data_IF_488672406591
#
_entry.id   IF_488672406591
#
_cell.length_a   1.000
_cell.length_b   1.000
_cell.length_c   1.000
_cell.angle_alpha   90.00
_cell.angle_beta   90.00
_cell.angle_gamma   90.00
#
_symmetry.space_group_name_H-M   'P 1'
#
loop_
_entity.id
_entity.type
_entity.pdbx_description
1 polymer ?
#
# COMPACT_ATOMS: atom_id res chain seq x y z
N UNK A 1 -25.55 14.23 -9.10
CA UNK A 1 -23.88 13.62 -9.36
C UNK A 1 -23.42 13.42 -7.85
N UNK A 2 -23.37 12.58 -6.64
CA UNK A 2 -22.59 12.98 -6.06
C UNK A 2 -21.27 12.95 -5.80
N UNK A 3 -20.46 13.86 -5.00
CA UNK A 3 -19.53 14.30 -5.16
C UNK A 3 -18.64 13.50 -4.25
N UNK A 4 -18.00 12.96 -4.27
CA UNK A 4 -16.96 12.18 -3.77
C UNK A 4 -15.64 12.88 -3.15
N UNK A 5 -15.83 13.03 -1.92
CA UNK A 5 -14.61 13.78 -1.30
C UNK A 5 -13.58 12.59 -0.65
N UNK A 6 -12.15 12.95 -1.44
CA UNK A 6 -10.94 12.00 -1.25
C UNK A 6 -10.60 12.00 0.41
N UNK A 7 -10.96 12.35 1.54
CA UNK A 7 -11.11 12.74 2.90
C UNK A 7 -12.01 11.02 2.90
N UNK A 8 -13.00 11.26 2.40
CA UNK A 8 -13.85 9.90 2.83
C UNK A 8 -13.84 8.79 2.27
N UNK A 9 -12.80 8.51 1.07
CA UNK A 9 -11.99 7.57 0.50
C UNK A 9 -10.67 6.48 1.24
N UNK A 10 -11.13 5.51 1.22
CA UNK A 10 -9.83 4.47 1.69
C UNK A 10 -8.96 4.73 -0.14
N UNK A 11 -7.92 4.35 0.34
CA UNK A 11 -6.91 3.64 -0.62
C UNK A 11 -5.79 2.99 -0.66
N UNK A 12 -6.42 1.63 -1.54
CA UNK A 12 -5.55 0.37 -1.71
C UNK A 12 -4.15 0.32 -1.96
N UNK A 13 -3.30 0.05 -1.45
CA UNK A 13 -2.24 0.34 -2.10
C UNK A 13 -1.02 -1.17 -2.39
N UNK A 14 -1.33 -1.30 -3.47
CA UNK A 14 -0.41 -2.71 -3.96
C UNK A 14 1.23 -3.01 -3.80
N UNK A 15 1.03 -4.01 -2.59
CA UNK A 15 2.60 -3.98 -1.84
C UNK A 15 2.92 -5.77 -2.21
N UNK A 16 2.24 -6.21 -2.98
CA UNK A 16 2.28 -8.08 -2.80
C UNK A 16 3.38 -8.16 -4.20
N UNK A 17 4.13 -7.20 -4.90
CA UNK A 17 4.72 -7.82 -6.26
C UNK A 17 6.27 -8.37 -5.73
N UNK A 18 6.47 -9.31 -6.18
CA UNK A 18 8.16 -9.82 -6.24
C UNK A 18 8.82 -8.80 -6.35
N UNK A 19 8.84 -7.49 -7.44
CA UNK A 19 9.49 -6.63 -8.01
C UNK A 19 11.13 -7.19 -8.94
N UNK A 20 10.81 -8.55 -9.81
CA UNK A 20 11.78 -9.49 -9.64
C UNK A 20 12.50 -8.56 -11.16
N UNK A 21 12.55 -8.00 -11.30
CA UNK A 21 13.30 -6.66 -12.18
C UNK A 21 14.24 -6.18 -11.52
N UNK A 22 13.72 -5.49 -10.23
CA UNK A 22 14.50 -4.71 -9.44
C UNK A 22 15.29 -5.53 -8.04
N UNK A 23 14.96 -7.13 -8.23
CA UNK A 23 15.64 -7.83 -7.03
C UNK A 23 17.18 -7.59 -7.48
N UNK A 24 17.77 -7.30 -8.11
CA UNK A 24 19.10 -7.34 -8.28
C UNK A 24 19.56 -6.13 -8.05
N UNK A 25 19.05 -5.47 -7.48
CA UNK A 25 19.36 -3.87 -6.79
C UNK A 25 18.68 -3.81 -5.49
N UNK A 26 17.67 -4.26 -4.92
CA UNK A 26 17.13 -4.32 -3.58
C UNK A 26 16.94 -5.90 -3.45
N UNK A 27 17.68 -6.03 -2.39
CA UNK A 27 17.68 -7.78 -2.12
C UNK A 27 16.95 -8.26 -0.95
N UNK A 28 17.00 -7.28 0.19
CA UNK A 28 16.73 -7.17 1.64
C UNK A 28 15.05 -6.78 1.88
N UNK A 29 14.59 -6.77 1.03
CA UNK A 29 12.95 -5.74 1.43
C UNK A 29 12.13 -5.63 0.14
N UNK A 30 10.54 -5.55 0.23
CA UNK A 30 9.92 -5.07 -0.43
C UNK A 30 10.09 -3.74 -1.31
N UNK A 31 9.97 -4.19 -2.83
CA UNK A 31 9.99 -2.67 -3.77
C UNK A 31 9.19 -1.84 -3.16
N UNK A 32 8.51 -1.84 -2.48
CA UNK A 32 7.97 -0.63 -2.06
C UNK A 32 8.53 0.32 -0.62
N UNK A 33 9.36 -0.98 -0.23
CA UNK A 33 10.69 -0.32 1.04
C UNK A 33 11.98 -0.16 0.67
N UNK A 34 11.79 0.37 -0.67
CA UNK A 34 13.59 0.44 -1.58
C UNK A 34 13.58 1.89 -1.14
N UNK A 35 15.26 1.89 -0.47
CA UNK A 35 14.93 3.46 -0.35
C UNK A 35 15.64 4.38 -1.57
N UNK A 36 14.58 5.60 -1.40
CA UNK A 36 14.76 6.31 -2.67
C UNK A 36 15.30 7.85 -1.62
N UNK A 37 16.13 7.96 -2.26
CA UNK A 37 16.85 9.70 -1.54
C UNK A 37 16.73 9.81 0.15
N UNK A 38 17.46 8.48 0.80
CA UNK A 38 16.88 8.67 2.36
C UNK A 38 15.97 8.38 3.06
N UNK A 39 14.83 7.96 2.15
CA UNK A 39 13.53 7.03 2.38
C UNK A 39 13.30 5.70 1.71
N UNK A 40 12.26 5.08 2.51
CA UNK A 40 11.54 4.18 1.95
C UNK A 40 10.07 5.45 1.01
N UNK A 41 10.18 4.23 -0.99
CA UNK A 41 9.48 4.79 -1.72
C UNK A 41 8.26 4.80 -2.13
N UNK A 42 7.20 3.90 -0.69
CA UNK A 42 6.16 3.68 -0.20
C UNK A 42 5.78 5.50 0.74
N UNK A 43 6.80 5.70 1.43
CA UNK A 43 6.30 7.36 1.95
C UNK A 43 5.92 8.23 0.68
N UNK A 44 6.49 8.12 -0.80
CA UNK A 44 5.98 9.27 -1.47
C UNK A 44 4.57 9.03 -1.91
N UNK A 45 4.45 7.68 -2.41
CA UNK A 45 2.73 7.14 -2.76
C UNK A 45 2.12 7.50 -1.53
N UNK A 46 2.41 7.38 -0.12
CA UNK A 46 1.67 7.64 1.11
C UNK A 46 1.52 8.90 0.89
N UNK A 47 2.52 10.15 1.22
CA UNK A 47 2.32 11.43 1.03
C UNK A 47 1.70 11.88 -0.29
N UNK A 48 2.19 11.21 -1.33
CA UNK A 48 1.37 11.83 -2.70
C UNK A 48 -0.16 12.03 -2.37
N UNK A 49 -0.73 10.88 -1.95
CA UNK A 49 -2.16 10.50 -1.89
C UNK A 49 -2.64 11.78 -0.58
N UNK A 50 -1.71 11.30 0.53
CA UNK A 50 -2.12 11.69 1.42
C UNK A 50 -2.56 13.62 1.37
N UNK A 51 -1.60 14.27 0.80
CA UNK A 51 -1.15 15.40 -0.24
C UNK A 51 -3.46 16.16 -0.52
N UNK A 52 -3.90 14.98 -1.49
CA UNK A 52 -4.66 14.86 -1.77
C UNK A 52 -6.36 14.51 -1.26
N UNK A 53 -5.63 14.38 0.33
CA UNK A 53 -6.86 14.09 1.30
C UNK A 53 -7.13 12.50 1.63
N UNK A 54 -6.64 11.85 1.37
CA UNK A 54 -6.72 10.77 1.68
C UNK A 54 -6.41 10.34 3.12
N UNK A 55 -6.98 9.47 4.18
CA UNK A 55 -6.67 9.46 5.32
C UNK A 55 -6.53 7.99 5.80
N UNK A 56 -7.22 6.79 5.12
CA UNK A 56 -6.93 5.72 5.66
C UNK A 56 -6.17 4.85 4.42
N UNK A 57 -5.72 3.81 4.57
CA UNK A 57 -4.66 3.01 3.50
C UNK A 57 -4.60 1.70 3.93
N UNK A 58 -5.28 0.77 2.76
CA UNK A 58 -4.96 -0.84 2.82
C UNK A 58 -3.85 -0.77 2.06
N UNK A 59 -3.02 -1.85 2.57
CA UNK A 59 -1.97 -2.03 2.27
C UNK A 59 -1.94 -3.74 1.72
N UNK A 60 -2.30 -4.10 0.75
CA UNK A 60 -2.15 -5.40 0.38
C UNK A 60 -1.13 -5.81 -0.37
N UNK A 61 -0.62 -6.63 0.78
CA UNK A 61 0.88 -6.78 0.69
C UNK A 61 0.89 -8.83 0.92
N UNK A 62 1.89 -8.97 0.21
CA UNK A 62 2.04 -10.41 -0.35
C UNK A 62 3.53 -10.89 0.25
N UNK A 63 4.39 -11.04 -1.01
CA UNK A 63 6.27 -11.20 -0.27
C UNK A 63 6.36 -10.55 0.35
N UNK A 64 7.40 -10.96 1.64
CA UNK A 64 7.80 -10.05 2.84
C UNK A 64 6.94 -9.09 3.26
N UNK A 65 5.12 -9.88 3.43
CA UNK A 65 4.47 -8.78 4.33
C UNK A 65 4.54 -7.89 5.53
N UNK A 66 5.38 -9.30 6.72
CA UNK A 66 5.96 -9.25 7.59
C UNK A 66 6.40 -8.01 7.95
N UNK A 67 7.79 -7.21 6.93
CA UNK A 67 8.44 -6.09 6.47
C UNK A 67 7.73 -4.45 6.26
N UNK A 68 6.56 -4.82 5.50
CA UNK A 68 5.22 -3.96 5.50
C UNK A 68 4.63 -3.90 6.60
N UNK A 69 4.25 -4.38 7.31
CA UNK A 69 3.47 -4.58 8.56
C UNK A 69 4.50 -4.14 9.64
N UNK A 70 5.81 -4.31 9.85
CA UNK A 70 6.51 -3.78 10.79
C UNK A 70 6.66 -1.98 10.29
N UNK A 71 7.15 -1.67 8.96
CA UNK A 71 7.13 -0.15 8.80
C UNK A 71 5.66 -0.04 9.30
N UNK A 72 4.75 -0.30 8.51
CA UNK A 72 3.50 0.36 9.06
C UNK A 72 3.03 1.00 10.62
N UNK A 73 3.34 -0.12 11.46
CA UNK A 73 3.87 -0.47 13.38
C UNK A 73 4.71 1.18 13.59
N UNK A 74 5.87 1.00 13.24
CA UNK A 74 6.49 1.80 13.61
C UNK A 74 6.28 3.42 13.08
N UNK A 75 5.36 3.81 12.48
CA UNK A 75 5.44 5.12 11.71
C UNK A 75 4.00 5.86 12.97
N UNK A 76 4.46 7.76 13.10
CA UNK A 76 3.69 7.76 13.96
C UNK A 76 2.00 8.10 13.67
N UNK A 77 1.73 7.97 12.56
CA UNK A 77 0.22 8.42 11.89
C UNK A 77 -0.19 6.50 11.27
N UNK A 78 0.24 5.43 12.66
CA UNK A 78 0.29 4.03 12.09
C UNK A 78 -1.95 3.47 11.98
N UNK A 79 -2.27 4.37 12.61
CA UNK A 79 -3.60 4.28 13.07
C UNK A 79 -4.83 4.59 11.60
N UNK A 80 -3.58 4.78 10.64
CA UNK A 80 -4.14 5.39 8.82
C UNK A 80 -4.13 3.78 8.30
N UNK A 81 -3.00 2.74 9.07
CA UNK A 81 -2.73 1.84 7.83
C UNK A 81 -3.98 0.90 8.29
N UNK A 82 -4.03 0.10 7.54
CA UNK A 82 -4.35 -1.40 7.51
C UNK A 82 -3.55 -2.58 6.77
N UNK A 83 -2.57 -3.80 7.45
CA UNK A 83 -2.43 -4.16 6.41
C UNK A 83 -2.60 -5.81 6.18
N UNK A 84 -3.03 -6.16 5.31
CA UNK A 84 -4.06 -7.19 4.66
C UNK A 84 -2.54 -7.97 3.79
N UNK A 85 -2.58 -9.19 4.44
CA UNK A 85 -1.67 -10.07 3.89
C UNK A 85 -2.37 -11.53 2.64
N UNK A 86 -1.70 -10.95 1.83
CA UNK A 86 -2.33 -12.17 0.78
C UNK A 86 -1.55 -13.38 1.09
N UNK A 87 -2.81 -14.49 0.88
CA UNK A 87 -2.11 -15.88 1.22
C UNK A 87 -1.09 -16.81 0.47
N UNK A 88 -1.30 -16.04 -0.97
CA UNK A 88 -0.02 -16.18 -1.81
C UNK A 88 -0.33 -15.19 -2.82
N UNK A 89 0.82 -15.19 -4.10
CA UNK A 89 0.22 -13.89 -5.01
C UNK A 89 -1.15 -14.05 -5.80
N UNK A 90 -2.09 -13.18 -5.63
CA UNK A 90 -3.14 -13.39 -6.11
C UNK A 90 -3.50 -12.07 -7.39
N UNK A 91 -2.53 -11.75 -7.81
CA UNK A 91 -2.09 -10.62 -8.64
C UNK A 91 -3.54 -9.60 -8.40
N UNK A 92 -3.19 -8.52 -9.53
CA UNK A 92 -3.73 -6.70 -9.16
C UNK A 92 -5.20 -7.03 -8.65
N UNK A 93 -6.07 -7.76 -9.54
CA UNK A 93 -7.21 -8.01 -9.42
C UNK A 93 -8.00 -9.17 -8.24
N UNK A 94 -7.03 -9.98 -8.30
CA UNK A 94 -7.38 -10.83 -6.97
C UNK A 94 -6.64 -10.17 -5.40
N UNK A 95 -5.84 -9.32 -5.12
CA UNK A 95 -5.41 -8.46 -4.46
C UNK A 95 -6.09 -7.56 -4.08
N UNK A 96 -6.80 -6.55 -5.01
CA UNK A 96 -7.89 -5.59 -4.81
C UNK A 96 -8.92 -6.66 -4.10
N UNK A 97 -9.21 -7.57 -4.96
CA UNK A 97 -10.83 -8.33 -4.46
C UNK A 97 -10.97 -9.21 -2.99
N UNK A 98 -9.38 -8.98 -2.73
CA UNK A 98 -9.24 -9.95 -1.51
C UNK A 98 -9.05 -8.75 -0.20
N UNK A 99 -8.80 -7.09 -0.43
CA UNK A 99 -8.49 -6.36 0.29
C UNK A 99 -10.11 -6.09 0.69
N UNK A 100 -10.90 -6.19 -0.41
CA UNK A 100 -12.44 -5.34 -0.35
C UNK A 100 -13.12 -5.52 1.12
N UNK A 101 -13.19 -6.53 1.70
CA UNK A 101 -13.95 -6.90 2.86
C UNK A 101 -13.29 -6.10 4.09
N UNK A 102 -12.07 -5.27 4.03
CA UNK A 102 -11.74 -4.13 4.63
C UNK A 102 -11.21 -2.89 4.74
N UNK A 103 -12.22 -2.42 3.68
CA UNK A 103 -12.55 -1.17 3.03
C UNK A 103 -13.88 -0.44 3.87
N UNK A 104 -13.89 0.44 4.01
CA UNK A 104 -14.97 1.32 4.74
C UNK A 104 -15.91 2.46 3.98
N UNK A 105 -15.71 2.34 2.87
CA UNK A 105 -15.86 3.19 1.54
C UNK A 105 -16.10 2.54 0.61
N UNK A 106 -17.51 2.66 -0.24
CA UNK A 106 -17.89 2.25 -1.40
C UNK A 106 -17.11 2.45 -2.79
N UNK A 107 -16.67 3.80 -2.96
CA UNK A 107 -15.64 4.14 -3.71
C UNK A 107 -14.35 4.06 -3.27
N UNK A 108 -13.51 3.76 -3.93
CA UNK A 108 -11.79 3.39 -2.87
C UNK A 108 -10.83 3.46 -4.71
N UNK A 109 -9.77 4.03 -3.89
CA UNK A 109 -8.51 4.48 -4.81
C UNK A 109 -7.72 3.14 -4.61
N UNK A 110 -6.87 2.78 -5.75
CA UNK A 110 -6.16 2.23 -6.04
C UNK A 110 -4.63 2.36 -6.49
N UNK A 111 -3.67 2.37 -6.00
CA UNK A 111 -2.49 2.96 -6.14
C UNK A 111 -1.44 1.81 -6.44
N UNK A 112 -0.47 1.85 -7.40
CA UNK A 112 0.79 0.64 -6.97
C UNK A 112 1.50 1.31 -6.36
N UNK A 113 2.50 0.39 -5.50
CA UNK A 113 3.16 0.88 -3.83
C UNK A 113 4.61 0.93 -5.00
N UNK A 114 4.95 1.13 -5.85
CA UNK A 114 6.20 0.60 -6.83
C UNK A 114 6.60 1.80 -8.18
N UNK A 115 5.51 2.70 -8.31
CA UNK A 115 5.02 4.03 -9.23
C UNK A 115 4.45 4.70 -8.97
#
# INVERSE_FOLDING_TARGET
MDAWRTSDLDAVILCGGRGRRLQSVVRDRPKPLAIVQGRPFLDYVIDHAARFGVRRFILAAGFQSGLIQDYCRNRPDRARFQVVEEPHPLGTGGAVKFAEPFLQSDVFLILNGDS
#
